data_IF_256248289894
#
_entry.id   IF_256248289894
#
_cell.length_a   1.000
_cell.length_b   1.000
_cell.length_c   1.000
_cell.angle_alpha   90.00
_cell.angle_beta   90.00
_cell.angle_gamma   90.00
#
_symmetry.space_group_name_H-M   'P 1'
#
loop_
_entity.id
_entity.type
_entity.pdbx_description
1 polymer ?
#
# COMPACT_ATOMS: atom_id res chain seq x y z
N UNK A 1 10.92 -65.29 -13.95
CA UNK A 1 11.53 -64.80 -12.27
C UNK A 1 12.48 -63.59 -12.45
N UNK A 2 13.47 -63.76 -13.60
CA UNK A 2 14.32 -62.40 -13.53
C UNK A 2 13.69 -61.35 -14.19
N UNK A 3 13.07 -61.27 -14.75
CA UNK A 3 12.27 -60.03 -15.74
C UNK A 3 11.56 -58.86 -15.07
N UNK A 4 11.05 -59.59 -13.68
CA UNK A 4 10.10 -58.44 -12.58
C UNK A 4 11.06 -58.01 -11.94
N UNK A 5 12.63 -58.62 -11.79
CA UNK A 5 13.84 -57.50 -10.85
C UNK A 5 14.24 -56.76 -11.39
N UNK A 6 14.38 -56.94 -13.28
CA UNK A 6 14.87 -55.53 -14.17
C UNK A 6 13.96 -54.58 -13.76
N UNK A 7 12.71 -54.73 -13.66
CA UNK A 7 11.74 -53.45 -14.15
C UNK A 7 11.73 -52.97 -12.49
N UNK A 8 11.74 -53.29 -11.62
CA UNK A 8 11.48 -53.04 -10.46
C UNK A 8 13.22 -51.85 -10.15
N UNK A 9 14.33 -52.56 -10.19
CA UNK A 9 15.16 -51.86 -10.20
C UNK A 9 15.64 -51.05 -11.26
N UNK A 10 15.30 -51.02 -12.52
CA UNK A 10 14.78 -49.67 -13.42
C UNK A 10 13.84 -48.45 -12.73
N UNK A 11 12.93 -49.22 -12.27
CA UNK A 11 11.85 -47.98 -11.47
C UNK A 11 12.74 -47.30 -10.56
N UNK A 12 13.18 -47.88 -9.39
CA UNK A 12 13.80 -47.65 -8.42
C UNK A 12 15.01 -46.32 -8.67
N UNK A 13 15.83 -46.58 -9.81
CA UNK A 13 16.69 -46.00 -9.90
C UNK A 13 16.20 -44.75 -10.89
N UNK A 14 15.27 -44.46 -11.32
CA UNK A 14 14.63 -43.38 -12.09
C UNK A 14 13.72 -42.92 -10.59
N UNK A 15 13.73 -42.70 -9.80
CA UNK A 15 13.15 -42.85 -8.73
C UNK A 15 14.07 -41.88 -7.76
N UNK A 16 15.45 -43.07 -7.80
CA UNK A 16 16.51 -42.04 -7.23
C UNK A 16 16.88 -40.95 -7.65
N UNK A 17 16.78 -41.04 -9.30
CA UNK A 17 17.78 -40.07 -10.02
C UNK A 17 17.12 -38.68 -9.88
N UNK A 18 15.29 -39.01 -9.59
CA UNK A 18 14.35 -37.93 -9.68
C UNK A 18 14.38 -37.29 -8.39
N UNK A 19 14.84 -38.03 -7.28
CA UNK A 19 14.56 -37.51 -5.92
C UNK A 19 15.66 -36.28 -6.01
N UNK A 20 17.03 -36.23 -6.32
CA UNK A 20 17.98 -35.19 -5.84
C UNK A 20 17.48 -34.02 -6.60
N UNK A 21 17.30 -33.93 -7.51
CA UNK A 21 16.82 -32.38 -8.10
C UNK A 21 15.14 -31.83 -7.06
N UNK A 22 14.35 -32.79 -6.93
CA UNK A 22 13.20 -31.96 -6.06
C UNK A 22 13.69 -31.77 -4.72
N UNK A 23 14.81 -32.40 -4.02
CA UNK A 23 15.02 -32.44 -2.81
C UNK A 23 16.19 -30.79 -2.87
N UNK A 24 16.61 -30.30 -3.92
CA UNK A 24 17.13 -29.36 -4.37
C UNK A 24 16.27 -28.23 -4.82
N UNK A 25 15.65 -28.34 -5.64
CA UNK A 25 14.08 -27.43 -5.67
C UNK A 25 13.60 -27.26 -4.59
N UNK A 26 13.43 -28.10 -3.72
CA UNK A 26 12.24 -27.73 -2.25
C UNK A 26 13.39 -26.59 -1.24
N UNK A 27 15.11 -26.78 -1.23
CA UNK A 27 15.27 -26.30 -0.67
C UNK A 27 15.76 -24.61 -0.92
N UNK A 28 15.78 -24.60 -2.62
CA UNK A 28 15.91 -23.25 -3.45
C UNK A 28 14.62 -22.76 -2.83
N UNK A 29 13.38 -23.09 -2.83
CA UNK A 29 12.38 -22.46 -2.35
C UNK A 29 12.54 -22.38 -1.44
N UNK A 30 12.66 -22.84 -0.43
CA UNK A 30 12.77 -22.26 1.13
C UNK A 30 13.53 -20.86 1.56
N UNK A 31 14.74 -21.16 0.64
CA UNK A 31 16.09 -20.37 0.54
C UNK A 31 15.32 -18.77 0.11
N UNK A 32 14.27 -19.13 -1.17
CA UNK A 32 13.66 -18.02 -1.72
C UNK A 32 12.69 -17.46 -0.50
N UNK A 33 11.89 -18.26 -0.01
CA UNK A 33 10.66 -17.73 1.00
C UNK A 33 11.40 -16.99 2.13
N UNK A 34 12.76 -17.39 2.17
CA UNK A 34 13.55 -16.39 3.82
C UNK A 34 14.33 -15.17 2.94
N UNK A 35 14.51 -15.12 1.64
CA UNK A 35 15.15 -13.52 0.81
C UNK A 35 13.69 -12.58 0.32
N UNK A 36 12.62 -13.33 0.88
CA UNK A 36 11.45 -12.53 0.54
C UNK A 36 11.05 -12.28 1.85
N UNK A 37 11.11 -12.56 2.76
CA UNK A 37 10.84 -12.00 4.47
C UNK A 37 11.79 -11.31 4.37
N UNK A 38 12.95 -11.34 4.18
CA UNK A 38 14.64 -10.55 4.68
C UNK A 38 13.88 -8.70 3.40
N UNK A 39 13.24 -9.06 2.02
CA UNK A 39 13.19 -8.18 1.64
C UNK A 39 12.24 -7.65 1.72
N UNK A 40 10.81 -7.84 2.55
CA UNK A 40 9.97 -7.33 2.99
C UNK A 40 9.99 -6.36 3.90
N UNK A 41 11.10 -7.03 4.95
CA UNK A 41 11.49 -6.17 6.24
C UNK A 41 12.45 -4.84 6.15
N UNK A 42 12.97 -4.89 4.99
CA UNK A 42 13.94 -3.91 3.94
C UNK A 42 12.88 -3.22 3.73
N UNK A 43 11.95 -3.19 2.85
CA UNK A 43 11.06 -2.13 2.38
C UNK A 43 10.53 -1.59 3.35
N UNK A 44 9.69 -2.42 4.27
CA UNK A 44 9.32 -1.71 5.74
C UNK A 44 10.26 -0.80 6.22
N UNK A 45 11.64 -1.21 6.23
CA UNK A 45 12.57 -0.54 6.86
C UNK A 45 12.91 1.29 5.97
N UNK A 46 13.00 0.54 4.74
CA UNK A 46 12.36 2.24 3.90
C UNK A 46 11.69 3.29 3.88
N UNK A 47 10.15 2.22 4.20
CA UNK A 47 9.27 3.04 4.49
C UNK A 47 9.17 4.09 5.62
N UNK A 48 10.04 3.29 7.03
CA UNK A 48 10.13 3.92 7.82
C UNK A 48 10.94 4.85 7.86
N UNK A 49 11.85 5.07 7.32
CA UNK A 49 13.19 6.11 7.16
C UNK A 49 12.45 6.89 5.84
N UNK A 50 11.72 6.12 5.05
CA UNK A 50 10.61 7.95 4.77
C UNK A 50 10.06 8.55 5.10
N UNK A 51 9.12 8.10 5.87
CA UNK A 51 8.09 8.95 7.11
C UNK A 51 9.04 9.37 7.83
N UNK A 52 9.95 9.18 8.24
CA UNK A 52 11.61 9.83 8.77
C UNK A 52 11.44 11.15 8.57
N UNK A 53 11.87 10.89 7.36
CA UNK A 53 12.52 12.66 6.38
C UNK A 53 10.96 13.02 6.31
N UNK A 54 9.97 12.85 5.90
CA UNK A 54 8.63 13.75 5.29
C UNK A 54 8.26 14.26 7.44
N UNK A 55 8.37 13.40 8.17
CA UNK A 55 8.37 14.41 9.81
C UNK A 55 9.16 15.65 10.16
N UNK A 56 10.36 15.17 9.44
CA UNK A 56 12.23 15.64 10.09
C UNK A 56 11.53 17.42 8.74
N UNK A 57 10.29 17.46 7.81
CA UNK A 57 9.78 18.18 7.25
C UNK A 57 10.24 18.76 5.83
N UNK A 58 11.05 17.16 5.09
CA UNK A 58 11.47 17.20 3.69
C UNK A 58 10.55 16.87 2.75
N UNK A 59 9.64 18.14 1.79
CA UNK A 59 9.10 17.57 0.88
C UNK A 59 9.67 16.11 -0.08
N UNK A 60 8.26 15.35 -0.36
CA UNK A 60 8.33 14.50 -1.20
C UNK A 60 9.39 14.60 -2.64
N UNK A 61 9.13 16.29 -3.26
CA UNK A 61 9.39 16.51 -4.15
C UNK A 61 10.80 16.25 -4.24
N UNK A 62 11.46 17.15 -3.21
CA UNK A 62 12.91 17.42 -2.48
C UNK A 62 13.64 15.95 -2.44
N UNK A 63 12.79 15.26 -1.97
CA UNK A 63 13.33 13.94 -1.50
C UNK A 63 13.51 13.38 -3.18
N UNK A 64 12.88 13.34 -3.98
CA UNK A 64 12.95 12.23 -5.45
C UNK A 64 13.95 13.34 -6.00
N UNK A 65 14.43 14.36 -6.28
CA UNK A 65 15.43 15.36 -6.67
C UNK A 65 17.00 14.66 -6.12
N UNK A 66 17.04 14.73 -4.31
CA UNK A 66 17.52 13.80 -4.16
C UNK A 66 18.19 12.13 -4.13
N UNK A 67 17.39 11.61 -5.09
CA UNK A 67 17.28 10.49 -6.01
C UNK A 67 16.67 9.57 -4.89
N UNK A 68 15.75 9.92 -4.06
CA UNK A 68 14.59 8.62 -3.61
C UNK A 68 13.29 8.85 -4.63
N UNK A 69 13.34 7.23 -4.91
CA UNK A 69 12.19 6.58 -5.85
C UNK A 69 11.10 7.49 -5.40
N UNK A 70 10.12 7.47 -6.44
CA UNK A 70 8.70 7.95 -6.67
C UNK A 70 8.19 6.59 -5.98
N UNK A 71 8.53 5.54 -5.77
CA UNK A 71 8.05 4.34 -5.20
C UNK A 71 8.00 4.30 -3.86
N UNK A 72 8.98 4.86 -3.53
CA UNK A 72 9.50 4.66 -2.08
C UNK A 72 8.35 5.60 -1.14
N UNK A 73 7.83 6.55 -1.90
CA UNK A 73 7.24 7.78 -0.94
C UNK A 73 5.97 7.67 -1.27
N UNK A 74 5.62 6.64 0.16
CA UNK A 74 3.77 6.47 0.07
C UNK A 74 3.33 8.35 0.05
N UNK A 75 1.98 7.91 -0.88
CA UNK A 75 1.35 8.68 -1.34
C UNK A 75 0.23 9.43 -0.19
N UNK A 76 0.64 10.44 0.68
CA UNK A 76 -0.04 10.80 1.90
C UNK A 76 -1.59 10.31 1.81
N UNK A 77 -2.26 8.78 1.97
CA UNK A 77 -3.49 8.84 1.87
C UNK A 77 -4.55 10.66 2.71
N UNK A 78 -5.31 11.30 2.26
CA UNK A 78 -5.88 12.35 2.43
C UNK A 78 -6.83 11.89 3.85
N UNK A 79 -5.78 12.46 5.07
CA UNK A 79 -6.39 12.32 6.60
C UNK A 79 -7.77 12.51 6.16
N UNK A 80 -8.66 11.96 6.17
CA UNK A 80 -10.69 12.61 6.91
C UNK A 80 -10.44 13.11 7.45
N UNK A 81 -10.37 14.63 7.57
CA UNK A 81 -10.27 15.61 8.52
C UNK A 81 -11.97 15.83 9.35
N UNK A 82 -12.38 15.17 9.94
CA UNK A 82 -14.16 15.17 10.45
C UNK A 82 -13.68 16.45 11.74
N UNK A 83 -14.05 17.65 10.50
CA UNK A 83 -14.08 19.10 11.32
C UNK A 83 -15.65 18.82 12.16
N UNK A 84 -15.29 18.11 13.40
CA UNK A 84 -16.52 17.81 14.72
C UNK A 84 -16.88 19.56 14.50
N UNK A 85 -18.14 20.07 14.22
CA UNK A 85 -18.81 21.85 14.27
C UNK A 85 -18.65 22.03 15.95
N UNK A 86 -18.00 22.77 15.72
CA UNK A 86 -17.70 23.70 17.60
C UNK A 86 -19.47 24.29 17.41
N UNK A 87 -20.03 23.84 18.18
CA UNK A 87 -21.26 24.37 18.72
C UNK A 87 -20.79 25.42 20.06
N UNK A 88 -20.81 26.53 19.09
CA UNK A 88 -20.51 28.62 20.00
C UNK A 88 -21.83 27.93 20.70
N UNK A 89 -21.31 28.26 22.22
CA UNK A 89 -22.41 28.13 23.27
C UNK A 89 -21.94 29.24 24.23
N UNK A 90 -23.25 30.56 23.55
CA UNK A 90 -23.50 31.72 24.33
C UNK A 90 -24.77 32.23 23.89
N UNK A 91 -25.28 32.43 25.38
CA UNK A 91 -26.71 33.07 25.28
C UNK A 91 -27.12 34.74 24.97
N UNK A 92 -28.11 34.38 24.45
CA UNK A 92 -29.58 35.76 24.86
C UNK A 92 -28.57 37.24 23.88
N UNK A 93 -29.20 37.13 22.69
CA UNK A 93 -30.05 38.93 23.18
C UNK A 93 -30.67 39.02 21.50
N UNK A 94 -31.72 39.92 21.98
CA UNK A 94 -32.95 40.46 21.08
C UNK A 94 -32.28 41.67 20.17
N UNK A 95 -32.98 41.41 18.90
CA UNK A 95 -33.22 42.89 18.68
C UNK A 95 -32.46 43.52 16.84
N UNK A 96 -33.88 43.56 16.00
CA UNK A 96 -33.44 44.47 14.79
C UNK A 96 -32.21 44.54 13.81
N UNK A 97 -32.97 44.58 12.34
CA UNK A 97 -32.31 45.07 10.90
C UNK A 97 -32.73 44.67 10.04
N UNK A 98 -33.48 45.16 9.46
CA UNK A 98 -34.23 44.93 8.18
C UNK A 98 -33.36 46.07 7.60
N UNK A 99 -32.73 45.21 6.10
CA UNK A 99 -33.01 46.38 5.06
C UNK A 99 -33.12 45.31 3.86
N UNK A 100 -34.44 45.56 3.27
CA UNK A 100 -34.66 45.05 1.63
C UNK A 100 -33.81 45.41 0.92
N UNK A 101 -33.93 45.28 -0.53
CA UNK A 101 -34.03 45.43 -2.14
C UNK A 101 -32.44 45.42 -2.26
N UNK A 102 -32.87 44.98 -3.73
CA UNK A 102 -33.60 45.23 -5.03
C UNK A 102 -33.49 44.05 -6.33
N UNK A 103 -34.77 43.58 -6.90
CA UNK A 103 -34.93 43.23 -7.77
C UNK A 103 -35.29 41.41 -8.48
N UNK A 104 -36.27 41.69 -8.30
CA UNK A 104 -37.26 40.24 -8.82
C UNK A 104 -38.08 40.48 -9.66
N UNK A 105 -38.63 39.39 -10.74
CA UNK A 105 -38.85 38.59 -11.14
C UNK A 105 -38.94 37.47 -12.12
N UNK A 106 -38.50 36.17 -12.43
CA UNK A 106 -39.38 34.60 -13.01
C UNK A 106 -39.96 35.21 -14.36
N UNK A 107 -39.73 33.66 -15.03
CA UNK A 107 -39.08 32.72 -15.70
C UNK A 107 -39.16 32.60 -17.48
N UNK A 108 -38.42 31.55 -17.88
CA UNK A 108 -38.01 30.75 -19.42
C UNK A 108 -39.78 30.88 -20.46
N UNK A 109 -39.88 30.14 -21.58
CA UNK A 109 -39.21 29.19 -22.26
C UNK A 109 -38.40 29.11 -23.42
N UNK A 110 -38.32 28.04 -23.84
CA UNK A 110 -37.38 27.66 -24.91
C UNK A 110 -37.70 27.58 -26.53
N UNK A 111 -37.06 27.41 -27.51
CA UNK A 111 -37.74 27.06 -28.98
C UNK A 111 -37.55 25.71 -29.09
#
# INVERSE_FOLDING_TARGET
MAKKNDFTKRANDFLTMRLGPVQRLGELLDAKAEKEAELKDCDAAIEKAVLECIEAGWKPAELTELGVPKTAIQRRQPRTATLEPRTSDHGTHTDSGENSADGGPVPEPSP
#
